data_IF_540287770336
#
_entry.id   IF_540287770336
#
_cell.length_a   1.000
_cell.length_b   1.000
_cell.length_c   1.000
_cell.angle_alpha   90.00
_cell.angle_beta   90.00
_cell.angle_gamma   90.00
#
_symmetry.space_group_name_H-M   'P 1'
#
loop_
_entity.id
_entity.type
_entity.pdbx_description
1 polymer ?
#
# COMPACT_ATOMS: atom_id res chain seq x y z
N UNK A 1 22.20 40.30 -16.71
CA UNK A 1 22.99 39.62 -16.35
C UNK A 1 22.84 39.45 -14.70
N UNK A 2 22.54 38.81 -14.22
CA UNK A 2 22.51 37.84 -12.76
C UNK A 2 23.64 37.18 -12.70
N UNK A 3 24.57 37.53 -11.65
CA UNK A 3 25.48 36.37 -11.36
C UNK A 3 24.86 35.51 -9.62
N UNK A 4 25.03 34.78 -9.94
CA UNK A 4 25.15 33.74 -8.78
C UNK A 4 26.00 32.84 -8.95
N UNK A 5 26.91 31.98 -7.87
CA UNK A 5 27.82 31.25 -8.15
C UNK A 5 28.74 31.04 -9.13
N UNK A 6 29.44 32.52 -9.63
CA UNK A 6 30.70 32.18 -10.85
C UNK A 6 30.26 31.62 -11.77
N UNK A 7 29.40 31.20 -12.62
CA UNK A 7 28.82 31.31 -14.18
C UNK A 7 27.88 32.33 -14.50
N UNK A 8 28.48 33.17 -15.55
CA UNK A 8 27.46 33.83 -15.92
C UNK A 8 26.33 33.31 -16.91
N UNK A 9 25.26 33.81 -16.16
CA UNK A 9 24.15 33.44 -16.94
C UNK A 9 23.71 34.16 -18.22
N UNK A 10 22.87 34.50 -19.09
CA UNK A 10 22.30 35.08 -20.08
C UNK A 10 21.11 35.10 -20.10
N UNK A 11 20.08 35.25 -19.91
CA UNK A 11 18.64 35.38 -20.52
C UNK A 11 17.82 36.00 -21.25
N UNK A 12 17.01 35.73 -21.82
CA UNK A 12 15.95 36.74 -22.31
C UNK A 12 15.29 37.14 -21.76
N UNK A 13 14.94 38.73 -21.71
CA UNK A 13 13.77 39.75 -20.46
C UNK A 13 13.28 40.00 -21.12
N UNK A 14 11.75 40.06 -21.24
CA UNK A 14 10.91 41.10 -21.42
C UNK A 14 10.38 42.54 -20.70
N UNK A 15 10.52 43.28 -20.74
CA UNK A 15 10.30 44.50 -20.00
C UNK A 15 9.06 45.29 -20.59
N UNK A 16 8.18 45.69 -20.23
CA UNK A 16 6.90 46.15 -20.22
C UNK A 16 6.39 47.56 -19.12
N UNK A 17 6.13 48.51 -19.40
CA UNK A 17 5.74 49.70 -18.61
C UNK A 17 3.70 49.64 -18.80
N UNK A 18 3.23 50.04 -17.34
CA UNK A 18 1.78 49.64 -16.80
C UNK A 18 1.97 50.77 -15.78
N UNK A 19 1.03 51.80 -16.09
CA UNK A 19 0.41 52.77 -14.93
C UNK A 19 1.55 53.30 -14.03
N UNK A 20 2.55 53.00 -14.95
CA UNK A 20 3.87 54.30 -14.33
C UNK A 20 4.59 53.32 -14.09
N UNK A 21 4.33 52.01 -13.61
CA UNK A 21 5.16 50.51 -13.24
C UNK A 21 5.76 49.88 -14.29
N UNK A 22 7.28 50.13 -14.15
CA UNK A 22 7.70 49.09 -15.38
C UNK A 22 7.84 47.64 -14.47
N UNK A 23 7.29 46.87 -14.92
CA UNK A 23 8.12 45.35 -15.25
C UNK A 23 8.73 44.58 -15.80
N UNK A 24 9.12 43.62 -15.25
CA UNK A 24 9.93 42.44 -16.05
C UNK A 24 9.79 40.88 -15.55
N UNK A 25 9.90 40.21 -16.82
CA UNK A 25 9.70 38.96 -16.81
C UNK A 25 10.55 38.16 -17.60
N UNK A 26 11.51 37.03 -17.44
CA UNK A 26 12.72 36.40 -17.97
C UNK A 26 11.63 35.18 -19.03
N UNK A 27 12.36 35.42 -20.27
CA UNK A 27 11.79 34.76 -21.63
C UNK A 27 12.61 33.27 -21.27
N UNK A 28 13.37 32.74 -20.97
CA UNK A 28 14.36 31.90 -20.17
C UNK A 28 15.92 32.03 -20.69
N UNK A 29 16.65 30.84 -20.56
CA UNK A 29 18.22 31.31 -20.51
C UNK A 29 18.12 30.81 -22.38
N UNK A 30 19.95 31.86 -22.63
CA UNK A 30 19.76 31.94 -24.01
C UNK A 30 20.31 30.65 -24.72
N UNK A 31 21.24 29.83 -24.01
CA UNK A 31 21.54 28.27 -24.34
C UNK A 31 20.42 27.69 -24.32
N UNK A 32 18.99 27.67 -24.10
CA UNK A 32 17.94 26.76 -24.76
C UNK A 32 17.01 27.40 -25.39
N UNK A 33 17.04 28.84 -25.52
CA UNK A 33 15.91 29.38 -26.37
C UNK A 33 16.67 30.43 -27.49
N UNK A 34 16.56 30.28 -28.55
CA UNK A 34 16.76 31.42 -29.31
C UNK A 34 16.53 33.14 -29.66
N UNK A 35 17.05 33.63 -30.23
CA UNK A 35 16.56 35.02 -30.19
C UNK A 35 15.44 35.20 -31.21
N UNK A 36 15.26 34.21 -32.32
CA UNK A 36 13.93 34.42 -32.86
C UNK A 36 13.02 34.18 -31.99
N UNK A 37 12.68 33.06 -31.24
CA UNK A 37 11.23 31.98 -30.06
C UNK A 37 11.31 33.46 -29.59
N UNK A 38 12.38 33.80 -29.12
CA UNK A 38 12.18 35.13 -27.70
C UNK A 38 11.68 36.20 -28.45
N UNK A 39 11.44 36.84 -29.46
CA UNK A 39 11.10 37.30 -30.24
C UNK A 39 9.70 37.15 -30.37
N UNK A 40 9.68 35.97 -31.01
CA UNK A 40 7.93 35.72 -31.21
C UNK A 40 7.10 35.28 -29.78
N UNK A 41 7.87 35.33 -28.72
CA UNK A 41 7.25 34.98 -27.34
C UNK A 41 7.07 36.07 -27.08
N UNK A 42 8.16 37.48 -27.08
CA UNK A 42 7.82 38.90 -26.77
C UNK A 42 6.52 39.40 -27.44
N UNK A 43 6.44 39.37 -29.19
CA UNK A 43 5.13 39.65 -30.02
C UNK A 43 3.82 38.84 -29.55
N UNK A 44 3.83 38.20 -28.95
CA UNK A 44 2.38 37.56 -28.34
C UNK A 44 2.43 38.07 -26.59
N UNK A 45 3.42 38.61 -26.45
CA UNK A 45 2.91 39.22 -24.95
C UNK A 45 2.91 40.91 -25.04
N UNK A 46 3.08 41.62 -25.95
CA UNK A 46 2.67 42.99 -26.85
C UNK A 46 1.23 42.25 -27.01
N UNK A 47 0.81 41.70 -27.90
CA UNK A 47 -1.06 41.88 -28.00
C UNK A 47 -1.88 41.24 -26.83
N UNK A 48 -0.94 40.19 -25.80
CA UNK A 48 -1.77 40.24 -24.66
C UNK A 48 -2.26 41.41 -23.85
N UNK A 49 -0.93 41.78 -23.99
CA UNK A 49 -0.56 43.71 -22.90
C UNK A 49 -2.11 44.84 -23.71
N UNK A 50 -1.40 44.59 -25.55
CA UNK A 50 -2.74 45.48 -26.16
C UNK A 50 -4.37 44.98 -25.87
N UNK A 51 -4.53 43.56 -25.52
CA UNK A 51 -6.01 43.08 -25.31
C UNK A 51 -6.35 43.19 -23.76
N UNK A 52 -5.73 44.13 -22.69
CA UNK A 52 -5.53 44.18 -21.03
C UNK A 52 -5.13 43.08 -20.75
N UNK A 53 -4.70 41.73 -21.43
CA UNK A 53 -4.18 40.62 -20.63
C UNK A 53 -3.40 40.43 -19.87
N UNK A 54 -2.84 39.81 -19.17
CA UNK A 54 -1.88 39.89 -17.86
C UNK A 54 -0.67 38.66 -18.67
N UNK A 55 0.33 39.60 -18.79
CA UNK A 55 1.54 38.54 -19.31
C UNK A 55 2.06 37.48 -18.88
N UNK A 56 1.35 37.11 -17.02
CA UNK A 56 2.00 36.81 -16.11
C UNK A 56 1.05 35.04 -16.95
N UNK A 57 -0.22 35.66 -16.55
CA UNK A 57 -1.33 34.72 -16.61
C UNK A 57 -0.97 34.05 -18.17
N UNK A 58 -0.62 34.64 -19.02
CA UNK A 58 -0.12 34.00 -20.99
C UNK A 58 0.73 33.09 -20.57
N UNK A 59 2.00 33.19 -20.24
CA UNK A 59 3.21 32.93 -19.29
C UNK A 59 2.81 31.72 -18.52
N UNK A 60 2.57 31.75 -17.36
CA UNK A 60 1.70 30.77 -16.57
C UNK A 60 0.62 29.87 -18.09
N UNK A 61 -0.26 30.18 -18.61
CA UNK A 61 -0.84 29.42 -19.40
C UNK A 61 0.06 28.40 -20.13
N UNK A 62 0.91 29.31 -20.84
CA UNK A 62 2.00 28.08 -21.95
C UNK A 62 2.68 27.51 -20.61
N UNK A 63 3.14 27.66 -19.77
CA UNK A 63 3.73 26.48 -18.67
C UNK A 63 3.03 25.20 -18.41
N UNK A 64 1.47 25.72 -18.52
CA UNK A 64 0.16 25.17 -17.66
C UNK A 64 0.44 24.04 -19.01
N UNK A 65 0.60 24.50 -20.54
CA UNK A 65 0.10 23.86 -21.83
C UNK A 65 1.70 22.45 -21.96
N UNK A 66 2.76 22.72 -21.48
CA UNK A 66 4.05 22.24 -22.16
C UNK A 66 4.37 21.60 -20.90
N UNK A 67 3.47 20.88 -20.46
CA UNK A 67 3.97 20.15 -18.58
C UNK A 67 4.30 18.88 -19.72
N UNK A 68 5.18 18.25 -18.94
CA UNK A 68 6.01 17.01 -18.81
C UNK A 68 4.81 16.01 -18.36
N UNK A 69 4.67 14.51 -18.80
CA UNK A 69 4.21 13.51 -18.09
C UNK A 69 4.74 13.39 -17.01
N UNK A 70 5.89 13.30 -16.28
CA UNK A 70 6.75 13.48 -15.52
C UNK A 70 6.04 14.38 -14.42
N UNK A 71 5.98 15.86 -14.80
CA UNK A 71 5.54 17.31 -13.70
C UNK A 71 3.78 16.57 -13.80
N UNK A 72 3.00 15.93 -14.52
CA UNK A 72 1.63 15.62 -14.30
C UNK A 72 1.57 14.64 -13.28
N UNK A 73 2.53 13.66 -13.62
CA UNK A 73 2.85 12.95 -12.48
C UNK A 73 2.91 13.19 -11.05
N UNK A 74 3.52 13.99 -10.33
CA UNK A 74 3.82 14.89 -9.48
C UNK A 74 2.62 15.58 -9.00
N UNK A 75 2.25 15.98 -9.40
CA UNK A 75 0.97 17.15 -9.35
C UNK A 75 -0.44 16.34 -9.05
N UNK A 76 -0.60 15.05 -10.10
CA UNK A 76 -1.20 13.69 -9.27
C UNK A 76 -0.98 13.58 -8.31
N UNK A 77 -0.24 13.08 -8.10
CA UNK A 77 0.47 12.48 -6.43
C UNK A 77 0.04 12.99 -5.55
N UNK A 78 0.57 14.50 -5.76
CA UNK A 78 0.35 15.62 -4.52
C UNK A 78 -1.68 16.04 -4.62
N UNK A 79 -1.95 16.12 -5.56
CA UNK A 79 -3.78 15.84 -5.18
C UNK A 79 -4.61 15.16 -4.58
N UNK A 80 -3.99 13.44 -5.38
CA UNK A 80 -4.08 11.98 -4.10
C UNK A 80 -3.61 12.29 -2.89
N UNK A 81 -3.16 12.94 -2.35
CA UNK A 81 -1.78 12.79 -1.19
C UNK A 81 -2.89 12.85 -0.34
N UNK A 82 -4.10 13.78 0.13
CA UNK A 82 -4.99 14.00 1.14
C UNK A 82 -6.45 12.52 1.60
N UNK A 83 -5.94 11.79 -0.07
CA UNK A 83 -7.12 10.55 0.28
C UNK A 83 -6.16 9.21 0.19
N UNK A 84 -5.09 9.29 0.97
CA UNK A 84 -3.84 7.92 0.82
C UNK A 84 -4.05 8.32 2.78
N UNK A 85 -4.11 7.74 3.18
CA UNK A 85 -4.30 6.94 4.55
C UNK A 85 -2.60 6.67 5.07
N UNK A 86 -1.93 6.60 4.01
CA UNK A 86 -0.25 6.03 4.55
C UNK A 86 0.46 7.34 4.12
N UNK A 87 1.20 7.85 4.48
CA UNK A 87 2.75 8.59 3.36
C UNK A 87 3.33 7.55 2.59
N UNK A 88 3.54 6.30 2.93
CA UNK A 88 4.34 5.28 2.22
C UNK A 88 3.46 5.18 0.89
N UNK A 89 2.44 5.20 0.39
CA UNK A 89 1.71 5.41 -0.97
C UNK A 89 2.05 6.48 -1.78
N UNK A 90 2.53 7.85 -1.41
CA UNK A 90 3.03 9.06 -2.19
C UNK A 90 4.43 8.17 -2.77
N UNK A 91 5.65 7.94 -1.44
CA UNK A 91 6.72 7.37 -1.70
C UNK A 91 6.45 6.13 -2.93
N UNK A 92 5.55 5.00 -3.09
CA UNK A 92 5.44 3.79 -3.78
C UNK A 92 5.13 4.60 -4.78
N UNK A 93 4.36 5.15 -5.02
CA UNK A 93 3.74 5.80 -6.09
C UNK A 93 5.00 6.63 -7.17
N UNK A 94 5.73 7.29 -6.52
CA UNK A 94 6.62 8.44 -7.07
C UNK A 94 8.10 7.58 -7.23
N UNK A 95 8.15 6.53 -6.29
CA UNK A 95 9.56 5.62 -6.49
C UNK A 95 9.58 4.64 -7.82
N UNK A 96 8.47 3.81 -8.09
CA UNK A 96 7.51 3.21 -9.10
C UNK A 96 7.88 4.07 -10.78
N UNK A 97 7.41 4.90 -10.39
CA UNK A 97 6.82 5.94 -12.08
C UNK A 97 8.31 6.49 -11.70
N UNK A 98 9.89 6.96 -11.11
CA UNK A 98 10.78 7.20 -11.30
C UNK A 98 11.51 5.99 -11.82
N UNK A 99 11.57 5.00 -11.31
CA UNK A 99 12.21 3.82 -12.11
C UNK A 99 12.00 3.30 -12.88
N UNK A 100 10.72 3.02 -13.52
CA UNK A 100 9.91 2.48 -14.58
C UNK A 100 9.78 3.79 -15.95
N UNK A 101 8.83 4.31 -15.10
CA UNK A 101 7.80 5.46 -16.16
C UNK A 101 9.28 6.56 -16.92
N UNK A 102 9.38 7.31 -16.15
CA UNK A 102 10.21 8.73 -16.15
C UNK A 102 11.61 8.05 -17.23
N UNK A 103 12.59 6.94 -17.07
CA UNK A 103 13.31 7.06 -18.23
C UNK A 103 12.89 6.85 -19.94
N UNK A 104 11.63 6.67 -19.69
CA UNK A 104 10.92 6.81 -21.51
C UNK A 104 10.20 7.96 -21.21
N UNK A 105 9.30 8.06 -20.67
CA UNK A 105 8.17 8.84 -20.91
C UNK A 105 8.40 10.34 -20.06
N UNK A 106 9.19 10.59 -19.03
CA UNK A 106 9.31 11.58 -18.24
C UNK A 106 9.07 12.93 -18.95
N UNK A 107 9.99 13.10 -20.11
CA UNK A 107 10.45 14.91 -20.39
C UNK A 107 9.47 14.43 -21.56
N UNK A 108 8.11 13.53 -22.09
CA UNK A 108 7.29 13.77 -23.04
C UNK A 108 6.40 14.82 -22.82
N UNK A 109 5.49 15.21 -23.69
CA UNK A 109 4.46 15.47 -23.85
C UNK A 109 3.53 14.70 -23.46
N UNK A 110 2.10 14.68 -22.39
CA UNK A 110 1.11 13.98 -22.20
C UNK A 110 0.46 13.64 -24.07
N UNK A 111 0.29 14.35 -24.60
CA UNK A 111 -0.18 14.28 -26.04
C UNK A 111 0.42 13.31 -26.58
N UNK A 112 1.70 13.35 -26.69
CA UNK A 112 2.69 12.47 -27.60
C UNK A 112 2.95 11.13 -27.12
N UNK A 113 2.76 10.78 -25.97
CA UNK A 113 2.57 9.59 -25.23
C UNK A 113 2.12 8.61 -26.04
N UNK A 114 3.03 7.70 -26.89
CA UNK A 114 2.11 6.53 -27.33
C UNK A 114 2.08 4.91 -26.81
N UNK A 115 1.13 3.94 -27.27
CA UNK A 115 1.12 3.15 -27.14
C UNK A 115 2.60 2.33 -27.13
N UNK A 116 3.21 2.13 -28.06
CA UNK A 116 4.80 2.04 -28.44
C UNK A 116 5.57 2.10 -26.62
N UNK A 117 5.33 3.79 -26.53
CA UNK A 117 6.18 4.30 -25.74
C UNK A 117 5.60 3.29 -23.99
N UNK A 118 4.48 2.88 -24.04
CA UNK A 118 3.96 2.69 -22.87
C UNK A 118 4.68 1.10 -22.79
N UNK A 119 4.49 0.34 -24.53
CA UNK A 119 5.41 -1.10 -24.31
C UNK A 119 6.81 -1.24 -24.15
N UNK A 120 7.21 0.08 -24.54
CA UNK A 120 8.59 0.22 -23.89
C UNK A 120 8.94 0.33 -22.61
N UNK A 121 8.10 0.78 -21.52
CA UNK A 121 8.25 0.58 -20.08
C UNK A 121 7.94 -0.26 -19.82
N UNK A 122 6.66 -1.30 -20.09
CA UNK A 122 6.17 -2.80 -19.36
C UNK A 122 6.47 -4.03 -20.24
N UNK A 123 7.02 -3.76 -21.23
CA UNK A 123 7.75 -4.93 -21.97
C UNK A 123 9.67 -5.71 -21.17
N UNK A 124 9.76 -5.09 -20.59
CA UNK A 124 11.11 -5.00 -20.08
C UNK A 124 10.50 -5.54 -18.20
N UNK A 125 10.08 -5.76 -17.70
CA UNK A 125 9.13 -5.80 -16.58
C UNK A 125 8.04 -6.94 -16.22
N UNK A 126 7.33 -7.08 -18.07
CA UNK A 126 6.30 -7.95 -18.06
C UNK A 126 6.27 -9.36 -17.40
N UNK A 127 7.14 -10.29 -17.62
CA UNK A 127 6.83 -11.28 -17.37
C UNK A 127 7.83 -11.44 -16.04
N UNK A 128 9.19 -10.54 -16.04
CA UNK A 128 10.14 -10.50 -15.09
C UNK A 128 8.97 -10.22 -13.45
N UNK A 129 8.68 -9.69 -13.52
CA UNK A 129 8.20 -8.29 -12.48
C UNK A 129 6.40 -8.69 -12.87
N UNK A 130 5.55 -9.50 -12.96
CA UNK A 130 4.35 -9.09 -13.07
C UNK A 130 3.33 -8.49 -12.83
N UNK A 131 3.45 -8.29 -11.32
CA UNK A 131 2.60 -7.36 -10.66
C UNK A 131 2.87 -5.79 -10.62
N UNK A 132 4.64 -5.86 -10.65
CA UNK A 132 5.48 -4.29 -10.43
C UNK A 132 4.85 -3.86 -11.99
N UNK A 133 4.77 -4.67 -13.15
CA UNK A 133 4.32 -4.20 -14.61
C UNK A 133 2.96 -3.82 -14.39
N UNK A 134 1.99 -4.05 -13.93
CA UNK A 134 0.65 -4.20 -13.19
C UNK A 134 0.37 -2.95 -13.13
N UNK A 135 1.49 -2.66 -11.82
CA UNK A 135 1.06 -0.93 -11.11
C UNK A 135 1.57 -0.31 -11.95
N UNK A 136 2.93 -0.37 -12.51
CA UNK A 136 3.29 0.88 -13.47
C UNK A 136 2.56 0.56 -14.46
N UNK A 137 1.73 0.19 -15.02
CA UNK A 137 0.67 0.40 -16.38
C UNK A 137 -0.53 1.49 -15.37
N UNK A 138 -1.18 0.66 -14.21
CA UNK A 138 -2.04 1.53 -13.87
C UNK A 138 -2.13 2.85 -13.57
N UNK A 139 -0.78 3.19 -12.95
CA UNK A 139 -0.06 4.69 -12.87
C UNK A 139 0.03 4.88 -13.81
N UNK A 140 0.66 4.67 -14.85
CA UNK A 140 1.04 5.38 -16.09
C UNK A 140 -0.90 5.84 -16.84
N UNK A 141 -1.73 5.15 -17.15
CA UNK A 141 -3.11 5.04 -17.35
C UNK A 141 -3.65 6.43 -16.40
N UNK A 142 -3.22 6.27 -14.74
CA UNK A 142 -4.13 7.27 -14.53
C UNK A 142 -3.58 8.36 -14.50
N UNK A 143 -2.41 8.62 -15.51
CA UNK A 143 -1.51 10.21 -15.15
C UNK A 143 -1.80 10.78 -16.46
N UNK A 144 -1.40 10.19 -17.54
CA UNK A 144 -2.95 10.24 -18.97
C UNK A 144 -4.13 10.28 -19.07
N UNK A 145 -4.65 10.11 -17.74
CA UNK A 145 -6.23 10.49 -17.54
C UNK A 145 -6.21 11.88 -16.98
N UNK A 146 -5.30 11.93 -15.64
CA UNK A 146 -5.19 13.15 -15.11
C UNK A 146 -4.50 14.23 -16.53
N UNK A 147 -3.52 14.12 -17.01
CA UNK A 147 -3.66 14.93 -18.28
C UNK A 147 -4.66 15.56 -19.15
N UNK A 148 -5.67 14.38 -19.72
CA UNK A 148 -6.66 14.31 -20.25
C UNK A 148 -7.75 15.37 -19.29
N UNK A 149 -8.11 15.52 -18.14
CA UNK A 149 -8.72 16.40 -17.23
C UNK A 149 -8.24 17.47 -17.23
N UNK A 150 -7.07 17.80 -17.33
CA UNK A 150 -6.79 19.32 -17.06
C UNK A 150 -6.36 20.05 -18.61
N UNK A 151 -7.17 19.16 -19.83
CA UNK A 151 -6.75 19.58 -20.79
C UNK A 151 -5.52 19.26 -21.76
N UNK A 152 -4.79 18.73 -21.33
CA UNK A 152 -3.16 18.45 -22.32
C UNK A 152 -3.30 17.45 -22.79
N UNK A 153 -3.97 16.15 -22.25
CA UNK A 153 -4.25 14.88 -23.35
C UNK A 153 -6.06 15.04 -24.02
N UNK A 154 -6.28 14.63 -25.28
CA UNK A 154 -7.45 14.59 -26.06
C UNK A 154 -8.16 12.99 -24.24
N UNK A 155 -9.06 13.46 -24.55
CA UNK A 155 -10.19 12.31 -23.66
C UNK A 155 -10.48 10.81 -24.18
N UNK A 156 -10.20 10.19 -23.83
CA UNK A 156 -10.89 8.78 -24.34
C UNK A 156 -9.61 7.96 -24.69
N UNK A 157 -8.76 8.28 -25.62
CA UNK A 157 -7.53 7.48 -26.13
C UNK A 157 -6.62 7.66 -25.17
N UNK A 158 -6.62 6.75 -24.37
CA UNK A 158 -5.67 6.53 -23.16
C UNK A 158 -4.76 4.78 -23.50
N UNK A 159 -2.99 5.71 -24.26
CA UNK A 159 -2.34 4.28 -24.29
C UNK A 159 -1.70 3.53 -23.87
N UNK A 160 -2.12 3.66 -22.01
CA UNK A 160 -2.07 2.72 -21.36
C UNK A 160 -3.49 1.75 -20.95
N UNK A 161 -4.08 2.03 -21.75
CA UNK A 161 -5.63 1.30 -21.27
C UNK A 161 -5.23 -0.08 -21.94
N UNK A 162 -6.16 -1.07 -20.82
CA UNK A 162 -5.86 -2.65 -21.14
C UNK A 162 -6.87 -2.91 -22.46
N UNK A 163 -8.20 -2.91 -22.21
CA UNK A 163 -8.55 -3.73 -22.86
C UNK A 163 -8.86 -2.50 -24.50
N UNK A 164 -8.90 -3.47 -25.34
CA UNK A 164 -9.20 -2.77 -26.79
C UNK A 164 -7.47 -2.19 -27.39
N UNK A 165 -6.29 -2.66 -26.72
CA UNK A 165 -5.06 -2.23 -26.80
C UNK A 165 -3.91 -3.38 -26.30
N UNK A 166 -3.22 -2.75 -24.47
CA UNK A 166 -2.24 -3.69 -24.15
C UNK A 166 -2.68 -4.45 -24.42
N UNK A 167 -3.75 -5.66 -23.97
CA UNK A 167 -4.35 -6.80 -24.43
C UNK A 167 -3.82 -7.89 -25.68
N UNK A 168 -3.74 -6.86 -26.56
CA UNK A 168 -3.42 -7.80 -28.10
C UNK A 168 -1.81 -7.74 -28.34
N UNK A 169 -0.96 -7.17 -27.85
CA UNK A 169 0.38 -6.51 -27.05
C UNK A 169 0.91 -7.35 -25.96
N UNK A 170 0.62 -7.82 -25.27
CA UNK A 170 0.88 -8.33 -23.63
C UNK A 170 -0.17 -9.75 -23.58
N UNK A 171 0.64 -10.72 -23.48
CA UNK A 171 -0.25 -11.60 -22.41
C UNK A 171 -0.99 -10.95 -21.38
N UNK A 172 -2.24 -11.55 -21.00
CA UNK A 172 -2.36 -11.44 -19.83
C UNK A 172 -1.76 -11.80 -18.68
N UNK A 173 -2.21 -11.01 -17.56
CA UNK A 173 -1.43 -10.84 -16.72
C UNK A 173 -1.31 -12.09 -15.31
N UNK A 174 -2.99 -12.87 -15.87
CA UNK A 174 -2.97 -14.19 -15.35
C UNK A 174 -2.34 -15.01 -15.97
N UNK A 175 -2.25 -15.14 -16.85
CA UNK A 175 -1.54 -16.25 -17.57
C UNK A 175 -0.27 -16.12 -17.62
N UNK A 176 0.48 -14.56 -17.54
CA UNK A 176 1.79 -14.68 -17.36
C UNK A 176 2.46 -15.20 -15.90
N UNK A 177 1.90 -15.22 -15.08
CA UNK A 177 2.04 -15.79 -13.29
C UNK A 177 0.40 -16.37 -13.07
N UNK A 178 0.26 -17.80 -13.22
CA UNK A 178 -1.42 -17.96 -12.63
C UNK A 178 -0.61 -17.17 -10.89
N UNK A 179 -2.00 -16.44 -9.87
CA UNK A 179 -2.00 -16.24 -9.00
C UNK A 179 -1.70 -17.60 -7.99
N UNK A 180 -0.81 -17.52 -8.11
CA UNK A 180 0.08 -18.53 -7.17
C UNK A 180 -0.26 -18.07 -4.73
N UNK A 181 -1.53 -18.23 -5.14
CA UNK A 181 -1.61 -18.27 -3.71
C UNK A 181 -0.27 -18.99 -2.64
N UNK A 182 0.38 -17.67 -2.53
CA UNK A 182 1.58 -18.52 -2.03
C UNK A 182 0.88 -19.29 -0.46
N UNK A 183 1.40 -20.32 -0.60
CA UNK A 183 1.42 -21.53 0.33
C UNK A 183 0.77 -21.03 1.09
N UNK A 184 -0.82 -21.10 2.16
CA UNK A 184 -0.70 -21.17 3.80
C UNK A 184 -0.08 -22.71 3.83
N UNK A 185 0.67 -22.09 4.80
CA UNK A 185 0.49 -23.78 5.73
C UNK A 185 -0.48 -24.40 5.72
N UNK A 186 -0.70 -25.78 5.42
CA UNK A 186 -1.96 -26.29 6.23
C UNK A 186 -2.08 -26.04 7.24
N UNK A 187 -3.02 -26.10 7.60
CA UNK A 187 -3.47 -26.04 9.59
C UNK A 187 -3.51 -26.74 10.03
N UNK A 188 -3.33 -28.26 9.84
CA UNK A 188 -2.48 -29.19 10.47
C UNK A 188 -1.03 -29.35 10.56
N UNK A 189 -0.18 -28.55 9.76
CA UNK A 189 1.16 -28.30 10.27
C UNK A 189 1.61 -26.87 11.51
N UNK A 190 0.20 -26.24 11.37
CA UNK A 190 0.47 -25.17 12.53
C UNK A 190 0.74 -25.03 13.74
N UNK A 191 0.06 -26.67 14.33
CA UNK A 191 1.15 -26.52 16.06
C UNK A 191 2.25 -26.94 15.59
N UNK A 192 2.84 -28.02 14.74
CA UNK A 192 4.60 -28.04 15.04
C UNK A 192 4.95 -26.98 14.33
N UNK A 193 4.75 -26.03 13.47
CA UNK A 193 5.69 -24.74 13.29
C UNK A 193 5.11 -23.29 14.60
N UNK A 194 4.03 -23.73 15.10
CA UNK A 194 4.00 -22.62 16.67
C UNK A 194 5.13 -23.29 17.59
N UNK A 195 5.31 -24.44 18.02
CA UNK A 195 6.37 -24.96 18.87
C UNK A 195 8.12 -24.98 18.50
N UNK A 196 8.03 -25.01 16.83
CA UNK A 196 9.13 -24.66 16.54
C UNK A 196 9.50 -23.07 16.53
N UNK A 197 8.96 -22.50 16.62
CA UNK A 197 8.94 -20.50 16.95
C UNK A 197 9.51 -20.41 18.57
N UNK A 198 8.18 -21.34 19.60
CA UNK A 198 8.40 -21.04 20.97
C UNK A 198 9.57 -21.72 21.33
N UNK A 199 10.55 -22.17 20.35
CA UNK A 199 12.21 -22.51 20.61
C UNK A 199 12.75 -21.47 20.34
N UNK A 200 12.38 -20.48 19.60
CA UNK A 200 13.65 -19.42 18.83
C UNK A 200 13.31 -18.34 20.06
N UNK A 201 14.77 -17.43 20.76
CA UNK A 201 13.97 -16.69 21.36
C UNK A 201 14.27 -15.66 20.54
N UNK A 202 13.34 -14.39 20.77
CA UNK A 202 13.53 -12.86 20.60
C UNK A 202 11.82 -12.37 19.90
N UNK A 203 11.92 -11.27 20.00
CA UNK A 203 11.10 -10.46 19.55
C UNK A 203 9.54 -11.20 18.45
N UNK A 204 10.67 -10.90 17.16
CA UNK A 204 10.13 -11.49 16.12
C UNK A 204 9.48 -12.65 16.09
N UNK A 205 9.87 -14.07 16.70
CA UNK A 205 9.50 -14.83 17.06
C UNK A 205 8.04 -15.32 17.79
N UNK A 206 8.18 -14.16 19.23
CA UNK A 206 7.20 -13.92 20.17
C UNK A 206 5.49 -13.23 19.01
N UNK A 207 6.07 -12.04 18.51
CA UNK A 207 5.57 -11.28 17.27
C UNK A 207 4.66 -12.43 16.16
N UNK A 208 5.23 -13.62 15.52
CA UNK A 208 5.01 -14.27 15.10
C UNK A 208 4.04 -15.62 15.50
N UNK A 209 3.97 -15.33 16.37
CA UNK A 209 3.04 -16.99 17.33
C UNK A 209 2.05 -16.28 17.80
N UNK A 210 1.92 -14.66 18.36
CA UNK A 210 0.86 -13.90 18.45
C UNK A 210 -0.05 -13.41 17.35
N UNK A 211 0.78 -13.55 16.05
CA UNK A 211 -0.59 -13.47 14.81
C UNK A 211 -0.83 -14.70 14.79
N UNK A 212 -0.03 -15.91 14.97
CA UNK A 212 -1.12 -17.37 14.64
C UNK A 212 -1.90 -17.14 15.45
N UNK A 213 -1.54 -17.34 17.25
CA UNK A 213 -3.03 -17.59 18.23
C UNK A 213 -4.00 -16.80 18.06
N UNK A 214 -3.59 -14.84 17.44
CA UNK A 214 -5.03 -14.01 16.70
C UNK A 214 -5.61 -13.65 16.12
N UNK A 215 -4.73 -14.67 14.57
CA UNK A 215 -5.02 -14.41 13.27
C UNK A 215 -5.15 -13.34 12.38
N UNK A 216 -4.60 -12.30 13.21
CA UNK A 216 -4.26 -10.59 12.84
C UNK A 216 -3.74 -10.78 11.99
N UNK A 217 -3.66 -9.14 11.29
CA UNK A 217 -2.92 -8.80 10.11
C UNK A 217 -1.28 -8.86 10.11
N UNK A 218 -0.25 -9.07 9.98
CA UNK A 218 1.11 -8.45 10.06
C UNK A 218 1.16 -7.48 10.67
N UNK A 219 0.61 -5.96 10.00
CA UNK A 219 0.80 -4.86 10.23
C UNK A 219 0.19 -4.64 11.90
N UNK A 220 -1.00 -5.54 12.20
CA UNK A 220 -1.82 -4.63 13.01
C UNK A 220 -0.76 -5.45 14.33
N UNK A 221 -0.28 -6.33 14.74
CA UNK A 221 0.36 -6.98 15.07
C UNK A 221 1.92 -6.62 15.65
N UNK A 222 2.92 -6.14 14.73
CA UNK A 222 3.87 -4.95 14.65
C UNK A 222 3.67 -3.91 15.25
N UNK A 223 2.60 -3.19 15.08
CA UNK A 223 2.32 -2.24 15.40
C UNK A 223 1.93 -2.25 16.79
N UNK A 224 1.43 -3.16 17.34
CA UNK A 224 0.07 -3.29 18.61
C UNK A 224 1.06 -2.86 19.86
N UNK A 225 0.29 -1.57 20.40
CA UNK A 225 0.44 -0.71 21.93
C UNK A 225 0.13 -1.42 22.65
N UNK A 226 0.34 -1.20 24.01
CA UNK A 226 0.17 -1.64 25.35
C UNK A 226 -0.78 -1.08 25.57
N UNK A 227 -1.58 -0.02 25.15
CA UNK A 227 -2.44 0.78 24.81
C UNK A 227 -3.72 0.56 24.47
N UNK A 228 -3.43 -0.55 23.84
CA UNK A 228 -4.66 -1.15 22.72
C UNK A 228 -4.90 -2.77 23.51
N UNK A 229 -4.15 -2.86 24.70
CA UNK A 229 -4.46 -4.42 25.53
C UNK A 229 -5.14 -4.47 26.72
N UNK A 230 -6.46 -4.64 26.86
CA UNK A 230 -7.05 -4.64 28.66
C UNK A 230 -6.67 -6.49 28.84
N UNK A 231 -5.82 -6.64 29.95
CA UNK A 231 -5.44 -7.79 30.84
C UNK A 231 -6.20 -8.27 31.22
N UNK A 232 -7.31 -7.52 31.66
CA UNK A 232 -7.76 -7.78 33.10
C UNK A 232 -9.59 -8.58 31.82
N UNK A 233 -9.77 -7.83 30.85
CA UNK A 233 -10.85 -8.38 30.04
C UNK A 233 -10.24 -9.36 28.79
N UNK A 234 -9.03 -9.09 29.03
CA UNK A 234 -8.51 -9.87 27.72
C UNK A 234 -8.82 -10.01 26.64
N UNK A 235 -8.56 -8.73 26.19
CA UNK A 235 -9.04 -8.01 25.16
C UNK A 235 -8.03 -6.82 24.36
N UNK A 236 -7.99 -7.52 23.12
CA UNK A 236 -7.36 -6.35 22.59
C UNK A 236 -8.01 -5.40 21.43
N UNK A 237 -8.12 -4.25 21.35
CA UNK A 237 -8.92 -3.30 21.03
C UNK A 237 -8.12 -2.54 19.52
N UNK A 238 -8.02 -2.82 18.49
CA UNK A 238 -7.27 -2.30 17.35
C UNK A 238 -8.30 -0.95 16.65
N UNK A 239 -7.71 0.45 17.55
CA UNK A 239 -8.73 1.44 16.55
C UNK A 239 -8.81 1.57 15.13
N UNK A 240 -9.94 2.15 14.82
CA UNK A 240 -9.92 2.33 13.33
C UNK A 240 -9.01 2.84 12.34
N UNK A 241 -8.32 3.73 13.17
CA UNK A 241 -7.65 4.56 12.14
C UNK A 241 -6.08 3.66 11.68
N UNK A 242 -5.66 2.27 12.45
CA UNK A 242 -4.56 1.34 12.45
C UNK A 242 -5.40 0.47 11.30
N UNK A 243 -6.96 -0.11 11.44
CA UNK A 243 -7.62 -1.03 10.78
C UNK A 243 -7.68 -0.74 9.06
N UNK A 244 -7.26 -1.85 8.28
CA UNK A 244 -7.71 -1.80 6.89
C UNK A 244 -8.99 -0.98 6.21
N UNK A 245 -9.89 -1.48 6.98
CA UNK A 245 -11.30 -1.65 6.77
C UNK A 245 -11.71 -0.13 7.66
N UNK A 246 -10.94 0.75 7.74
CA UNK A 246 -11.58 1.87 8.61
C UNK A 246 -12.28 1.57 9.97
N UNK A 247 -12.60 0.24 10.31
CA UNK A 247 -13.90 -0.13 11.55
C UNK A 247 -12.79 -0.53 12.86
N UNK A 248 -13.02 -0.26 13.83
CA UNK A 248 -12.57 -0.58 15.31
C UNK A 248 -12.03 -2.36 15.34
N UNK A 249 -11.50 -3.11 15.62
CA UNK A 249 -11.59 -4.69 15.87
C UNK A 249 -11.04 -4.93 17.33
N UNK A 250 -12.07 -5.12 17.82
CA UNK A 250 -11.43 -6.14 18.93
C UNK A 250 -11.16 -7.70 19.19
N UNK A 251 -10.36 -7.93 19.16
CA UNK A 251 -9.66 -9.76 19.07
C UNK A 251 -10.00 -9.94 20.79
N UNK A 252 -11.23 -10.83 21.02
CA UNK A 252 -10.55 -11.57 22.30
C UNK A 252 -9.10 -12.70 22.17
N UNK A 253 -8.68 -12.06 23.54
CA UNK A 253 -7.31 -12.62 23.59
C UNK A 253 -7.50 -14.49 24.23
N UNK A 254 -7.13 -15.55 24.14
CA UNK A 254 -7.14 -16.44 24.54
C UNK A 254 -5.54 -16.67 26.09
N UNK A 255 -6.59 -17.34 26.75
CA UNK A 255 -5.25 -17.27 28.10
C UNK A 255 -3.65 -17.45 27.68
N UNK A 256 -3.30 -18.84 26.29
CA UNK A 256 -1.91 -18.79 26.25
C UNK A 256 -1.96 -17.35 25.03
N UNK A 257 -2.59 -16.53 25.16
CA UNK A 257 -2.14 -15.33 23.70
C UNK A 257 -1.73 -14.08 25.36
N UNK A 258 -2.50 -13.87 26.23
CA UNK A 258 -2.28 -13.13 27.27
C UNK A 258 -1.31 -14.00 28.11
N UNK A 259 -0.52 -14.84 28.23
CA UNK A 259 0.59 -15.52 29.06
C UNK A 259 2.01 -14.82 28.10
N UNK A 260 1.77 -15.25 26.52
CA UNK A 260 2.46 -14.41 25.69
C UNK A 260 3.23 -12.97 26.07
N UNK A 261 1.89 -12.43 25.75
CA UNK A 261 2.23 -11.13 25.77
C UNK A 261 3.06 -10.48 27.20
N UNK A 262 2.22 -11.25 28.46
CA UNK A 262 3.24 -11.14 29.35
C UNK A 262 4.69 -11.61 29.56
N UNK A 263 5.00 -12.35 28.46
CA UNK A 263 6.84 -12.98 28.52
C UNK A 263 7.41 -11.89 27.61
N UNK A 264 6.19 -11.01 26.75
CA UNK A 264 7.19 -10.43 25.93
C UNK A 264 7.49 -9.15 26.85
N UNK A 265 6.79 -8.90 27.76
CA UNK A 265 6.54 -7.18 28.57
C UNK A 265 8.07 -6.73 28.85
N UNK A 266 8.80 -7.66 29.34
CA UNK A 266 10.43 -7.32 29.89
C UNK A 266 11.42 -7.11 28.56
N UNK A 267 10.56 -7.02 27.70
CA UNK A 267 11.58 -6.75 26.05
C UNK A 267 10.92 -5.69 25.01
N UNK A 268 9.49 -5.68 25.74
CA UNK A 268 8.94 -4.69 24.78
C UNK A 268 9.33 -3.15 25.31
N UNK A 269 8.77 -2.03 24.32
CA UNK A 269 9.17 -0.43 24.55
C UNK A 269 7.63 0.00 25.31
N UNK A 270 8.01 1.15 25.85
CA UNK A 270 6.70 2.30 26.55
C UNK A 270 5.09 2.46 24.92
N UNK A 271 5.93 2.24 23.66
CA UNK A 271 4.93 2.98 22.91
C UNK A 271 4.62 1.21 21.85
N UNK A 272 5.26 0.20 22.07
CA UNK A 272 5.15 -1.29 21.40
C UNK A 272 5.74 -2.25 21.90
N UNK A 273 4.79 -3.25 22.09
CA UNK A 273 4.82 -4.61 22.00
C UNK A 273 5.90 -5.69 21.42
N UNK A 274 6.03 -5.58 20.60
CA UNK A 274 6.98 -5.64 19.63
C UNK A 274 8.16 -5.07 19.21
N UNK A 275 8.77 -4.40 19.72
CA UNK A 275 9.56 -3.15 18.98
C UNK A 275 10.66 -4.59 17.88
N UNK A 276 11.06 -3.43 17.02
CA UNK A 276 12.57 -3.59 16.20
C UNK A 276 13.43 -2.80 16.12
N UNK A 277 14.94 -3.76 16.04
CA UNK A 277 15.76 -3.20 16.49
C UNK A 277 16.60 -2.24 15.64
N UNK A 278 16.98 -0.89 16.00
CA UNK A 278 17.17 -0.24 17.12
C UNK A 278 16.01 0.43 17.70
N UNK A 279 15.54 0.64 16.87
CA UNK A 279 13.95 1.61 17.40
C UNK A 279 13.13 1.53 16.70
N UNK A 280 11.48 1.79 16.85
CA UNK A 280 10.59 1.48 16.11
C UNK A 280 9.88 -0.04 15.94
N UNK A 281 8.63 0.33 14.83
CA UNK A 281 7.77 -0.57 14.23
C UNK A 281 8.57 -1.82 13.70
N UNK A 282 8.88 -3.37 13.99
CA UNK A 282 8.77 -3.96 13.07
C UNK A 282 9.20 -3.97 11.84
N UNK A 283 9.98 -4.48 10.84
CA UNK A 283 9.75 -4.68 9.36
C UNK A 283 8.67 -5.98 8.96
N UNK A 284 7.87 -6.09 8.05
CA UNK A 284 7.50 -7.27 7.46
C UNK A 284 8.51 -8.28 7.41
N UNK A 285 9.39 -7.55 6.39
CA UNK A 285 10.54 -8.68 6.31
C UNK A 285 11.38 -9.10 7.06
N UNK A 286 11.21 -8.53 8.33
CA UNK A 286 12.18 -9.44 9.56
C UNK A 286 11.49 -10.56 9.74
N UNK A 287 9.66 -10.46 9.62
CA UNK A 287 8.93 -11.95 10.02
C UNK A 287 8.55 -12.72 9.22
N UNK A 288 9.30 -12.60 7.65
CA UNK A 288 9.23 -13.38 6.50
C UNK A 288 10.21 -13.85 6.44
N UNK A 289 11.12 -13.43 6.94
CA UNK A 289 13.04 -13.89 7.37
C UNK A 289 12.97 -14.74 8.00
N UNK A 290 12.65 -14.52 8.97
CA UNK A 290 12.30 -15.61 10.32
C UNK A 290 11.35 -16.88 9.70
N UNK A 291 10.03 -16.42 9.13
CA UNK A 291 9.12 -17.51 9.00
C UNK A 291 10.20 -18.54 8.13
N UNK A 292 10.77 -17.92 6.68
CA UNK A 292 11.75 -19.02 5.83
C UNK A 292 12.31 -19.97 6.21
N UNK A 293 12.95 -19.37 7.86
CA UNK A 293 13.61 -20.74 8.65
C UNK A 293 12.88 -21.69 8.99
N UNK A 294 12.03 -21.83 9.05
CA UNK A 294 10.93 -22.25 9.79
C UNK A 294 9.74 -23.72 9.13
N UNK A 295 9.23 -22.63 7.90
CA UNK A 295 8.45 -22.85 7.02
C UNK A 295 8.92 -22.35 5.67
N UNK A 296 9.64 -23.06 4.82
CA UNK A 296 9.93 -22.35 3.57
C UNK A 296 9.10 -22.11 2.78
N UNK A 297 8.46 -21.11 2.01
CA UNK A 297 7.01 -21.08 1.27
C UNK A 297 6.45 -20.63 1.51
N UNK A 298 5.78 -20.76 2.70
CA UNK A 298 5.03 -19.90 3.85
C UNK A 298 5.04 -18.52 4.00
N UNK A 299 3.84 -17.75 4.30
CA UNK A 299 3.66 -16.32 4.09
C UNK A 299 2.98 -16.23 5.58
N UNK A 300 3.21 -14.81 6.42
CA UNK A 300 2.93 -14.35 7.70
C UNK A 300 1.52 -14.34 7.18
N UNK A 301 0.72 -14.23 5.78
CA UNK A 301 -0.33 -13.72 5.36
C UNK A 301 -1.41 -15.38 5.49
N UNK A 302 -0.72 -16.36 5.55
CA UNK A 302 -0.85 -17.64 5.06
C UNK A 302 -1.65 -18.17 6.37
N UNK A 303 -1.13 -17.80 7.60
CA UNK A 303 -1.87 -18.17 8.60
C UNK A 303 -3.53 -17.61 9.32
N UNK A 304 -3.88 -16.45 8.26
CA UNK A 304 -5.27 -16.41 8.47
C UNK A 304 -5.76 -17.28 7.73
N UNK A 305 -5.48 -17.58 6.25
CA UNK A 305 -6.01 -18.78 5.74
C UNK A 305 -6.34 -19.71 6.46
N UNK A 306 -5.28 -20.03 6.97
CA UNK A 306 -5.22 -21.87 7.76
C UNK A 306 -5.88 -21.40 8.70
N UNK A 307 -6.07 -20.34 9.47
CA UNK A 307 -7.10 -20.19 10.30
C UNK A 307 -8.74 -20.17 10.38
N UNK A 308 -9.19 -19.58 9.16
CA UNK A 308 -10.09 -19.70 8.14
C UNK A 308 -10.99 -21.13 7.66
N UNK A 309 -9.69 -21.67 6.66
CA UNK A 309 -9.77 -23.40 6.19
C UNK A 309 -10.29 -24.11 7.66
N UNK A 310 -9.39 -23.88 8.92
CA UNK A 310 -9.08 -24.64 10.15
C UNK A 310 -10.87 -24.58 10.34
N UNK A 311 -11.10 -23.08 10.93
CA UNK A 311 -12.40 -23.02 11.70
C UNK A 311 -13.71 -23.61 10.42
N UNK A 312 -13.52 -23.16 9.41
CA UNK A 312 -14.56 -24.43 8.99
C UNK A 312 -14.79 -25.65 8.88
N UNK A 313 -13.87 -26.62 8.56
CA UNK A 313 -13.52 -27.79 8.78
C UNK A 313 -13.83 -28.06 10.24
N UNK A 314 -14.12 -27.51 11.45
CA UNK A 314 -13.85 -28.11 12.38
C UNK A 314 -15.99 -26.97 12.85
N UNK A 315 -16.77 -26.67 12.08
CA UNK A 315 -17.96 -26.24 12.02
C UNK A 315 -18.10 -24.91 12.37
N UNK A 316 -17.12 -24.19 13.02
CA UNK A 316 -17.77 -22.81 12.69
C UNK A 316 -18.27 -22.02 11.90
N UNK A 317 -19.15 -21.45 12.49
CA UNK A 317 -20.37 -20.35 11.30
C UNK A 317 -19.12 -19.70 10.76
N UNK A 318 -19.18 -19.61 9.52
CA UNK A 318 -18.76 -18.26 8.26
C UNK A 318 -18.44 -16.96 9.08
N UNK A 319 -19.74 -16.31 9.45
CA UNK A 319 -19.90 -14.86 9.55
C UNK A 319 -18.90 -15.02 11.02
N UNK A 320 -18.98 -15.90 11.81
CA UNK A 320 -17.70 -15.88 13.11
C UNK A 320 -16.22 -15.58 12.59
N UNK A 321 -16.26 -16.65 11.99
CA UNK A 321 -14.48 -16.81 11.29
C UNK A 321 -14.19 -15.26 10.72
N UNK A 322 -15.06 -15.03 9.71
CA UNK A 322 -15.03 -13.74 8.58
C UNK A 322 -14.62 -12.32 9.74
N UNK A 323 -15.85 -12.42 11.25
CA UNK A 323 -15.77 -11.45 11.84
C UNK A 323 -14.43 -11.31 12.85
N UNK A 324 -13.99 -12.15 13.02
CA UNK A 324 -12.69 -12.66 13.68
C UNK A 324 -11.45 -12.38 12.72
N UNK A 325 -11.61 -12.17 11.79
CA UNK A 325 -10.71 -11.66 10.59
C UNK A 325 -10.50 -10.17 10.18
N UNK A 326 -11.58 -9.48 10.72
CA UNK A 326 -12.27 -8.33 10.16
C UNK A 326 -12.45 -8.22 8.89
N UNK A 327 -13.13 -9.39 8.13
CA UNK A 327 -13.35 -9.33 6.62
C UNK A 327 -14.62 -8.56 6.98
N UNK A 328 -14.99 -7.83 5.70
CA UNK A 328 -16.41 -7.15 5.41
C UNK A 328 -17.09 -7.62 5.05
N UNK A 329 -18.32 -8.59 5.71
CA UNK A 329 -19.12 -9.19 4.65
C UNK A 329 -19.89 -8.67 4.06
N UNK A 330 -19.40 -8.93 2.66
CA UNK A 330 -19.82 -8.92 1.47
C UNK A 330 -21.37 -9.78 0.99
N UNK A 331 -22.04 -9.90 1.60
CA UNK A 331 -23.45 -10.47 1.96
C UNK A 331 -24.38 -9.26 2.62
N UNK A 332 -24.62 -8.56 1.93
CA UNK A 332 -25.56 -7.70 1.95
C UNK A 332 -26.91 -7.83 2.68
N UNK A 333 -27.40 -9.56 2.41
CA UNK A 333 -28.42 -9.63 3.29
C UNK A 333 -27.92 -9.94 4.47
N UNK A 334 -27.21 -10.31 4.63
CA UNK A 334 -26.36 -10.97 6.41
C UNK A 334 -25.60 -9.55 6.61
N UNK A 335 -25.55 -9.09 6.52
CA UNK A 335 -24.62 -8.06 7.00
C UNK A 335 -25.92 -7.14 8.09
N UNK A 336 -27.12 -7.12 6.82
CA UNK A 336 -27.88 -6.36 7.86
C UNK A 336 -28.67 -6.78 9.00
N UNK A 337 -28.55 -8.33 9.05
CA UNK A 337 -29.19 -8.45 10.28
C UNK A 337 -27.72 -9.35 11.10
N UNK A 338 -26.27 -8.87 11.00
CA UNK A 338 -25.71 -8.83 12.00
C UNK A 338 -25.58 -7.67 12.87
N UNK A 339 -26.43 -7.59 14.26
CA UNK A 339 -26.21 -6.52 15.34
C UNK A 339 -25.81 -6.71 16.20
N UNK A 340 -24.64 -7.44 16.07
CA UNK A 340 -23.57 -7.88 16.93
C UNK A 340 -22.43 -8.21 16.36
N UNK A 341 -21.19 -7.56 16.89
CA UNK A 341 -19.75 -8.16 16.47
C UNK A 341 -19.16 -9.39 16.76
N UNK A 342 -20.16 -10.47 17.26
CA UNK A 342 -20.76 -11.81 17.76
C UNK A 342 -19.49 -12.21 18.77
N UNK A 343 -18.89 -11.24 19.67
CA UNK A 343 -17.67 -10.81 20.37
C UNK A 343 -17.86 -12.69 20.98
N UNK A 344 -18.43 -13.04 22.20
CA UNK A 344 -18.96 -13.82 22.90
C UNK A 344 -18.52 -15.56 21.86
N UNK A 345 -19.09 -15.84 20.89
CA UNK A 345 -18.65 -16.87 19.88
C UNK A 345 -17.15 -16.55 18.96
N UNK A 346 -17.16 -15.14 18.92
CA UNK A 346 -15.23 -15.11 19.10
C UNK A 346 -14.46 -15.38 19.83
N UNK A 347 -14.77 -15.71 20.67
CA UNK A 347 -14.02 -16.05 22.21
C UNK A 347 -13.72 -17.14 22.15
N UNK A 348 -15.10 -18.11 21.99
CA UNK A 348 -15.25 -19.27 22.36
C UNK A 348 -14.00 -19.98 20.44
N UNK A 349 -14.16 -19.39 19.78
CA UNK A 349 -13.41 -19.74 18.39
C UNK A 349 -11.96 -19.36 18.87
N UNK A 350 -11.73 -18.41 18.98
CA UNK A 350 -10.14 -18.24 19.44
C UNK A 350 -9.07 -18.93 20.59
N UNK A 351 -10.17 -19.45 21.55
CA UNK A 351 -9.89 -19.99 22.67
C UNK A 351 -9.61 -21.69 22.15
N UNK A 352 -10.35 -21.84 21.31
CA UNK A 352 -10.67 -23.41 20.66
C UNK A 352 -9.03 -23.46 19.70
N UNK A 353 -9.02 -22.46 18.95
CA UNK A 353 -8.03 -22.26 17.88
C UNK A 353 -6.18 -22.25 18.33
N UNK A 354 -6.39 -21.61 19.59
CA UNK A 354 -5.05 -21.49 20.08
C UNK A 354 -5.02 -22.66 21.01
N UNK A 355 -5.91 -23.70 21.36
CA UNK A 355 -5.60 -24.68 21.87
C UNK A 355 -5.34 -25.91 21.18
N UNK A 356 -5.78 -25.74 19.59
CA UNK A 356 -5.49 -26.36 18.68
C UNK A 356 -3.66 -26.24 18.42
N UNK A 357 -3.41 -24.67 18.46
CA UNK A 357 -2.06 -24.48 17.52
C UNK A 357 -1.21 -24.93 18.63
N UNK A 358 -1.40 -25.09 20.07
CA UNK A 358 -0.52 -25.28 21.03
C UNK A 358 -0.24 -26.59 21.47
N UNK A 359 -1.62 -27.97 20.55
CA UNK A 359 -1.64 -29.14 21.22
C UNK A 359 -2.09 -29.37 21.78
N UNK A 360 -2.44 -28.26 22.56
CA UNK A 360 -3.61 -28.97 23.89
C UNK A 360 -5.36 -29.29 23.42
N UNK A 361 -5.78 -29.59 22.27
CA UNK A 361 -6.47 -29.80 22.11
C UNK A 361 -6.44 -31.27 22.23
N UNK A 362 -5.65 -32.06 22.72
CA UNK A 362 -5.51 -33.24 22.53
C UNK A 362 -5.96 -34.41 24.07
N UNK A 363 -5.30 -33.36 24.84
CA UNK A 363 -6.00 -33.64 25.94
C UNK A 363 -7.54 -33.52 26.69
N UNK A 364 -8.25 -32.59 26.11
CA UNK A 364 -9.65 -32.56 26.99
C UNK A 364 -10.53 -33.69 26.59
N UNK A 365 -10.37 -34.22 24.73
CA UNK A 365 -11.14 -35.13 24.47
C UNK A 365 -10.27 -36.49 25.38
N UNK A 366 -9.45 -37.17 26.13
CA UNK A 366 -9.23 -37.97 26.51
C UNK A 366 -9.60 -38.21 27.87
N UNK A 367 -9.71 -36.86 28.76
CA UNK A 367 -10.02 -36.68 29.80
C UNK A 367 -12.42 -37.23 29.87
N UNK A 368 -12.76 -36.33 28.95
CA UNK A 368 -13.76 -36.82 28.56
C UNK A 368 -14.11 -37.96 28.62
N UNK A 369 -13.30 -39.20 28.21
CA UNK A 369 -13.50 -40.36 27.83
C UNK A 369 -13.19 -41.46 28.99
N UNK A 370 -12.12 -41.13 29.61
CA UNK A 370 -11.74 -41.33 31.04
C UNK A 370 -12.35 -41.96 32.02
N UNK A 371 -13.64 -40.84 32.20
CA UNK A 371 -14.97 -40.46 32.94
C UNK A 371 -15.90 -41.52 33.16
N UNK A 372 -15.66 -42.79 32.96
CA UNK A 372 -16.38 -43.91 33.33
C UNK A 372 -15.69 -45.27 33.45
N UNK A 373 -15.22 -45.61 34.39
CA UNK A 373 -15.37 -46.48 35.00
C UNK A 373 -14.62 -47.00 36.09
N UNK A 374 -15.93 -47.19 37.73
CA UNK A 374 -15.49 -47.56 38.88
C UNK A 374 -16.38 -47.24 40.42
N UNK A 375 -17.62 -47.99 39.76
CA UNK A 375 -18.14 -48.48 40.86
C UNK A 375 -17.55 -49.59 41.46
#
# INVERSE_FOLDING_TARGET
>A
MQARNGRVSKSWVFRWARDGKVFERGLGAVDVRSLAEARQVAAELRKALFHGQSPDELLQRRRRKNKTFSECALELIESKRPGWKTKNKVRQWTQTLRDYAFPVLGNKAPAEVTTNDVLAVLKPIWTTKPSTAQYVRDRIAAVLDYAAVIGLRQKGDNPAQWKGKLELALPSPRKVRPVVHFAAADWKEVPALYSCLSEKPGIPSLCLQFIILTAVRSNEARGASWQEIDLNDAVWTIPAQRMKNGRTHKIPLSPVAVDLLMSVQPWSSDSLIFPGAPKGTMSGATLLKLLRTVAPGATVHGFRSSFRVWAEEHGYASSVAEAALAHTNTNATEAAYQRSDLFARRRELMDAWAAFVTGHATQRLAAAAGGSHGQ
#
